data_IF_009539541761
#
_entry.id   IF_009539541761
#
_cell.length_a   1.000
_cell.length_b   1.000
_cell.length_c   1.000
_cell.angle_alpha   90.00
_cell.angle_beta   90.00
_cell.angle_gamma   90.00
#
_symmetry.space_group_name_H-M   'P 1'
#
loop_
_entity.id
_entity.type
_entity.pdbx_description
1 polymer ?
#
# COMPACT_ATOMS: atom_id res chain seq x y z
N UNK A 1 8.45 -24.57 -0.53
CA UNK A 1 7.38 -23.23 -0.52
C UNK A 1 8.15 -22.23 -0.74
N UNK A 2 8.06 -21.33 -1.03
CA UNK A 2 8.63 -20.34 -1.61
C UNK A 2 8.34 -18.89 -1.17
N UNK A 3 8.83 -17.76 -0.26
CA UNK A 3 8.40 -16.62 0.18
C UNK A 3 9.06 -15.93 -1.04
N UNK A 4 8.37 -14.64 -1.79
CA UNK A 4 8.74 -13.99 -2.51
C UNK A 4 8.46 -12.41 -2.11
N UNK A 5 9.90 -11.54 -2.17
CA UNK A 5 9.46 -9.91 -1.30
C UNK A 5 9.74 -9.61 -3.04
N UNK A 6 8.31 -8.39 -3.33
CA UNK A 6 8.07 -7.65 -4.62
C UNK A 6 8.27 -6.42 -3.91
N UNK A 7 9.43 -5.82 -4.35
CA UNK A 7 9.53 -4.23 -4.09
C UNK A 7 8.84 -3.11 -4.95
N UNK A 8 7.73 -2.64 -4.56
CA UNK A 8 7.77 -1.48 -6.14
C UNK A 8 7.36 -0.38 -5.74
N UNK A 9 6.96 0.29 -6.68
CA UNK A 9 6.82 1.88 -6.00
C UNK A 9 5.65 2.21 -6.72
N UNK A 10 4.56 2.77 -5.71
CA UNK A 10 3.29 3.81 -5.34
C UNK A 10 3.62 4.79 -5.50
N UNK A 11 2.31 5.58 -6.46
CA UNK A 11 2.75 6.98 -6.25
C UNK A 11 1.08 7.34 -5.58
N UNK A 12 0.64 7.76 -5.02
CA UNK A 12 -0.75 8.59 -4.57
C UNK A 12 -0.90 9.88 -4.59
N UNK A 13 -1.63 10.24 -5.09
CA UNK A 13 -2.34 12.10 -5.32
C UNK A 13 -3.32 12.01 -4.15
N UNK A 14 -2.72 12.80 -3.06
CA UNK A 14 -3.72 13.04 -1.55
C UNK A 14 -3.97 14.78 -1.58
N UNK A 15 -4.97 15.22 -1.68
CA UNK A 15 -5.90 16.27 -1.34
C UNK A 15 -5.63 16.93 0.20
N UNK A 16 -4.18 17.31 0.47
CA UNK A 16 -4.24 17.81 1.92
C UNK A 16 -3.27 18.51 1.83
N UNK A 17 -3.26 19.63 2.79
CA UNK A 17 -2.18 20.86 2.43
C UNK A 17 -0.98 20.61 3.53
N UNK A 18 -1.35 19.65 4.83
CA UNK A 18 -0.10 19.23 5.47
C UNK A 18 0.05 18.12 5.78
N UNK A 19 1.60 17.93 5.40
CA UNK A 19 2.25 16.65 5.66
C UNK A 19 1.73 15.97 6.59
N UNK A 20 1.17 16.39 7.58
CA UNK A 20 0.93 14.82 8.90
C UNK A 20 -0.54 14.50 8.37
N UNK A 21 -1.39 15.18 7.74
CA UNK A 21 -2.74 14.80 6.93
C UNK A 21 -2.76 13.69 6.08
N UNK A 22 -1.87 14.06 5.24
CA UNK A 22 -1.43 13.34 3.83
C UNK A 22 -0.71 11.94 4.66
N UNK A 23 0.20 12.02 5.45
CA UNK A 23 0.61 10.60 5.98
C UNK A 23 -0.41 10.03 6.80
N UNK A 24 -1.41 10.48 7.37
CA UNK A 24 -2.43 9.51 7.67
C UNK A 24 -3.44 8.79 6.72
N UNK A 25 -3.47 9.71 5.51
CA UNK A 25 -5.11 9.24 4.45
C UNK A 25 -3.87 8.06 4.07
N UNK A 26 -3.02 8.05 3.70
CA UNK A 26 -1.74 7.33 2.87
C UNK A 26 -1.84 6.14 3.54
N UNK A 27 -1.68 6.25 4.87
CA UNK A 27 -1.63 4.74 6.22
C UNK A 27 -2.80 4.31 6.12
N UNK A 28 -3.74 5.34 6.08
CA UNK A 28 -5.39 4.51 5.89
C UNK A 28 -5.57 3.73 4.68
N UNK A 29 -5.39 4.38 3.94
CA UNK A 29 -5.12 4.08 2.52
C UNK A 29 -4.64 2.33 2.07
N UNK A 30 -3.28 2.26 2.84
CA UNK A 30 -2.44 0.76 2.88
C UNK A 30 -3.36 0.18 3.82
N UNK A 31 -3.58 0.65 5.04
CA UNK A 31 -3.89 -0.63 5.63
C UNK A 31 -5.66 -1.10 5.07
N UNK A 32 -6.13 -0.40 3.93
CA UNK A 32 -7.23 -0.57 3.63
C UNK A 32 -7.09 -1.87 2.59
N UNK A 33 -5.89 -1.38 1.51
CA UNK A 33 -5.87 -2.14 0.19
C UNK A 33 -5.05 -3.53 0.98
N UNK A 34 -4.15 -3.08 2.11
CA UNK A 34 -4.20 -4.76 2.63
C UNK A 34 -5.36 -6.00 2.80
N UNK A 35 -6.12 -4.71 3.65
CA UNK A 35 -7.51 -6.03 3.76
C UNK A 35 -8.08 -6.82 2.60
N UNK A 36 -8.15 -5.34 1.54
CA UNK A 36 -8.86 -5.79 0.78
C UNK A 36 -7.90 -6.82 -0.31
N UNK A 37 -6.70 -6.97 -0.25
CA UNK A 37 -5.70 -7.98 -0.80
C UNK A 37 -5.92 -8.82 0.22
N UNK A 38 -5.80 -9.28 1.29
CA UNK A 38 -6.16 -10.29 2.26
C UNK A 38 -7.32 -10.92 1.70
N UNK A 39 -9.24 -10.54 1.29
CA UNK A 39 -9.95 -10.36 1.19
C UNK A 39 -10.03 -11.51 -0.33
N UNK A 40 -9.23 -10.73 -1.08
CA UNK A 40 -9.58 -11.57 -2.59
C UNK A 40 -8.06 -12.73 -2.75
N UNK A 41 -7.53 -12.40 -1.69
CA UNK A 41 -6.28 -13.72 -2.16
C UNK A 41 -6.38 -14.97 -3.08
N UNK A 42 -7.32 -15.73 -2.30
CA UNK A 42 -7.92 -16.42 -2.49
C UNK A 42 -8.66 -16.50 -3.93
N UNK A 43 -9.02 -15.74 -4.60
CA UNK A 43 -9.31 -16.00 -6.02
C UNK A 43 -8.57 -15.04 -6.86
N UNK A 44 -7.68 -14.57 -6.64
CA UNK A 44 -6.44 -14.08 -7.85
C UNK A 44 -5.71 -15.30 -8.77
N UNK A 45 -4.67 -16.11 -7.85
CA UNK A 45 -4.00 -16.68 -8.27
C UNK A 45 -3.59 -17.83 -7.61
N UNK A 46 -4.27 -19.16 -8.01
CA UNK A 46 -4.08 -20.86 -7.11
C UNK A 46 -2.57 -21.07 -6.92
N UNK A 47 -2.44 -21.41 -5.37
CA UNK A 47 -1.16 -21.84 -5.22
C UNK A 47 -0.07 -20.47 -4.83
N UNK A 48 -1.12 -19.18 -4.89
CA UNK A 48 0.03 -17.97 -3.98
C UNK A 48 -0.87 -17.70 -2.75
N UNK A 49 -0.17 -17.34 -2.02
CA UNK A 49 -1.04 -16.37 -0.46
C UNK A 49 -0.49 -15.30 -0.08
N UNK A 50 -0.81 -13.84 -0.21
CA UNK A 50 -0.48 -12.90 0.53
C UNK A 50 -0.19 -13.17 1.87
N UNK A 51 0.61 -12.61 2.15
CA UNK A 51 1.42 -12.39 3.54
C UNK A 51 1.24 -11.20 4.24
N UNK A 52 1.10 -9.79 3.31
CA UNK A 52 1.34 -8.53 3.99
C UNK A 52 2.37 -7.65 2.78
N UNK A 53 1.43 -6.73 3.19
CA UNK A 53 2.13 -5.30 2.65
C UNK A 53 2.37 -4.30 3.72
N UNK A 54 3.86 -4.10 2.61
CA UNK A 54 4.45 -3.18 3.87
C UNK A 54 4.46 -1.64 3.41
N UNK A 55 4.49 -0.46 4.02
CA UNK A 55 4.93 0.32 3.36
C UNK A 55 5.88 1.48 3.63
N UNK A 56 6.58 1.78 2.99
CA UNK A 56 7.63 2.67 3.14
C UNK A 56 7.70 4.25 2.42
N UNK A 57 7.29 5.16 3.16
CA UNK A 57 7.18 6.38 2.59
C UNK A 57 8.83 7.38 2.32
N UNK A 58 9.03 7.29 1.21
CA UNK A 58 10.13 7.86 0.74
C UNK A 58 10.44 9.15 0.41
N UNK A 59 9.40 9.24 0.07
CA UNK A 59 9.22 10.86 -0.95
C UNK A 59 8.09 11.94 -0.94
N UNK A 60 8.17 12.96 -0.22
CA UNK A 60 6.70 13.43 -0.23
C UNK A 60 6.76 14.53 -1.20
N UNK A 61 6.26 14.61 -2.42
CA UNK A 61 6.10 15.65 -3.13
C UNK A 61 4.85 17.24 -3.24
N UNK A 62 5.88 18.27 -3.05
CA UNK A 62 4.65 19.77 -2.81
C UNK A 62 4.55 19.91 -4.34
N UNK A 63 3.29 19.94 -4.70
CA UNK A 63 3.02 21.06 -5.44
C UNK A 63 3.67 22.44 -5.30
N UNK A 64 3.73 22.34 -6.16
CA UNK A 64 4.14 24.31 -6.70
C UNK A 64 2.73 25.37 -6.79
#
# INVERSE_FOLDING_TARGET
>A
MKTIVIKSQITLMIDEEHDEDALLKANDWHQRVGRFLALVDKTLTTGVQFKGLRINIVEIEKES
#
